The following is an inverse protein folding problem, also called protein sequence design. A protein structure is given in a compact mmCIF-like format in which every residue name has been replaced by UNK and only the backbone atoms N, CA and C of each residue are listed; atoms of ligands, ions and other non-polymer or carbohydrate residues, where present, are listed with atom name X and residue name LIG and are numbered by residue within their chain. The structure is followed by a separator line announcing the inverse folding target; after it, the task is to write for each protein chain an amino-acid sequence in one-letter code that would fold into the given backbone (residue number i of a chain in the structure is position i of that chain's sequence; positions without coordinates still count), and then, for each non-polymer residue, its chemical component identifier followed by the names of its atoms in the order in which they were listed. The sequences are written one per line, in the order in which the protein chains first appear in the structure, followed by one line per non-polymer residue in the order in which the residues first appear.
data_IF_849002693123
#
_entry.id   IF_849002693123
#
_cell.length_a   1.000
_cell.length_b   1.000
_cell.length_c   1.000
_cell.angle_alpha   90.00
_cell.angle_beta   90.00
_cell.angle_gamma   90.00
#
_symmetry.space_group_name_H-M   'P 1'
#
loop_
_entity.id
_entity.type
_entity.pdbx_description
1 polymer ?
#
# COMPACT_ATOMS: atom_id res chain seq x y z
N UNK A 1 20.70 12.81 10.74
CA UNK A 1 19.27 11.91 9.88
C UNK A 1 18.62 11.50 10.93
N UNK A 2 17.31 11.43 10.55
CA UNK A 2 16.07 10.89 10.96
C UNK A 2 15.79 9.69 11.94
N UNK A 3 16.13 8.62 11.50
CA UNK A 3 15.99 7.03 11.25
C UNK A 3 15.67 6.54 13.16
N UNK A 4 16.61 7.04 13.84
CA UNK A 4 16.91 6.85 15.00
C UNK A 4 16.11 8.32 16.16
N UNK A 5 15.30 9.28 15.39
CA UNK A 5 14.78 10.27 15.92
C UNK A 5 13.43 9.69 15.71
N UNK A 6 12.55 8.86 15.26
CA UNK A 6 11.25 8.30 15.19
C UNK A 6 11.01 7.70 16.64
N UNK A 7 10.05 7.79 17.32
CA UNK A 7 9.91 7.45 18.45
C UNK A 7 9.58 5.62 18.28
N UNK A 8 9.04 4.58 17.17
CA UNK A 8 8.99 3.71 17.44
C UNK A 8 9.92 2.75 16.86
N UNK A 9 11.29 3.57 16.20
CA UNK A 9 12.55 2.75 15.99
C UNK A 9 13.29 2.88 17.15
N UNK A 10 13.06 4.23 17.73
CA UNK A 10 13.76 4.33 19.24
C UNK A 10 13.37 3.28 20.21
N UNK A 11 12.20 2.77 20.39
CA UNK A 11 11.35 2.07 21.34
C UNK A 11 12.05 0.73 20.91
N UNK A 12 12.28 0.08 19.13
CA UNK A 12 12.54 -1.02 19.11
C UNK A 12 13.91 -1.03 19.38
N UNK A 13 15.00 -0.27 19.00
CA UNK A 13 16.75 -0.36 19.18
C UNK A 13 16.94 0.43 20.37
N UNK A 14 16.48 0.33 21.45
CA UNK A 14 17.24 1.70 22.53
C UNK A 14 18.15 1.43 22.45
N UNK A 15 19.50 0.44 22.02
CA UNK A 15 21.04 0.74 22.74
C UNK A 15 21.37 1.33 21.17
N UNK A 16 20.89 1.02 19.92
CA UNK A 16 21.84 1.77 18.89
C UNK A 16 21.21 3.18 18.92
N UNK A 17 20.06 3.63 19.07
CA UNK A 17 19.28 4.73 19.40
C UNK A 17 20.08 5.75 20.26
N UNK A 18 20.62 5.03 21.48
CA UNK A 18 21.66 5.16 22.35
C UNK A 18 23.34 5.59 21.43
N UNK A 19 23.66 4.79 21.16
CA UNK A 19 24.77 4.95 20.54
C UNK A 19 24.54 6.16 19.22
N UNK A 20 23.61 5.99 18.23
CA UNK A 20 23.65 6.95 17.48
C UNK A 20 23.47 8.18 17.85
N UNK A 21 22.79 8.44 19.09
CA UNK A 21 22.76 9.78 19.57
C UNK A 21 24.19 10.63 20.36
N UNK A 22 25.04 9.33 20.89
CA UNK A 22 26.60 9.48 21.07
C UNK A 22 27.32 10.17 19.65
N UNK A 23 27.06 9.26 18.76
CA UNK A 23 27.63 9.64 17.26
C UNK A 23 27.77 10.95 17.10
N UNK A 24 26.65 11.05 16.59
CA UNK A 24 25.50 12.63 16.27
C UNK A 24 25.87 13.74 17.49
N UNK A 25 26.26 13.64 18.63
CA UNK A 25 27.07 14.39 19.19
C UNK A 25 28.45 14.78 19.24
N UNK A 26 29.35 13.76 18.97
CA UNK A 26 30.66 13.90 18.63
C UNK A 26 30.87 14.79 17.26
N UNK A 27 29.73 13.81 16.46
CA UNK A 27 30.26 14.44 14.87
C UNK A 27 29.99 15.60 14.82
N UNK A 28 28.68 16.06 15.03
CA UNK A 28 28.39 17.53 15.67
C UNK A 28 29.69 18.43 15.82
N UNK A 29 30.06 18.22 17.57
CA UNK A 29 31.14 18.90 17.75
C UNK A 29 32.10 18.94 17.03
N UNK A 30 32.72 18.16 16.36
CA UNK A 30 33.83 17.95 15.31
C UNK A 30 33.57 19.22 14.16
N UNK A 31 32.09 18.87 13.80
CA UNK A 31 31.79 19.98 12.29
C UNK A 31 31.90 21.49 13.06
N UNK A 32 31.44 21.27 14.60
CA UNK A 32 31.77 22.93 14.61
C UNK A 32 33.43 23.32 15.08
N UNK A 33 33.79 22.58 15.22
CA UNK A 33 35.26 23.09 15.69
C UNK A 33 35.95 22.83 13.77
N UNK A 34 35.57 22.41 13.48
CA UNK A 34 36.20 22.52 12.02
C UNK A 34 35.34 24.25 10.90
N UNK A 35 34.50 24.64 11.29
CA UNK A 35 33.92 25.99 11.12
C UNK A 35 34.56 26.62 11.40
N UNK A 36 35.17 26.15 13.02
CA UNK A 36 36.19 27.78 14.11
C UNK A 36 37.37 27.58 13.34
N UNK A 37 38.00 26.80 12.88
CA UNK A 37 39.35 26.54 12.28
C UNK A 37 39.15 25.97 10.96
N UNK A 38 38.73 27.39 9.96
CA UNK A 38 39.19 26.91 8.69
C UNK A 38 40.42 26.55 7.84
N UNK A 39 41.93 26.70 8.46
CA UNK A 39 42.54 26.02 7.81
C UNK A 39 42.50 24.47 8.13
N UNK A 40 42.48 24.18 7.19
CA UNK A 40 42.58 22.23 6.54
C UNK A 40 43.63 21.82 7.47
N UNK A 41 44.65 22.71 7.32
CA UNK A 41 46.07 21.99 7.81
C UNK A 41 46.18 21.43 9.15
N UNK A 42 46.26 22.85 9.72
CA UNK A 42 45.71 23.20 11.13
C UNK A 42 44.54 22.03 11.87
N UNK A 43 43.46 21.97 11.19
CA UNK A 43 42.49 21.28 11.62
C UNK A 43 42.73 19.16 11.56
N UNK A 44 43.24 19.20 10.47
CA UNK A 44 43.69 17.61 10.03
C UNK A 44 44.50 17.18 10.63
N UNK A 45 45.55 17.95 11.30
CA UNK A 45 46.59 17.64 11.11
C UNK A 45 46.93 18.10 12.58
N UNK A 46 46.42 19.32 13.14
CA UNK A 46 46.88 19.67 14.24
C UNK A 46 45.88 18.98 15.29
N UNK A 47 45.05 17.93 15.44
CA UNK A 47 44.42 17.11 16.40
C UNK A 47 44.60 15.87 16.05
N UNK A 48 45.72 15.20 16.75
CA UNK A 48 45.84 13.64 16.91
C UNK A 48 44.92 12.75 17.45
N UNK A 49 43.79 13.54 17.54
CA UNK A 49 42.45 13.00 17.94
C UNK A 49 41.57 12.45 16.92
N UNK A 50 41.64 12.81 15.82
CA UNK A 50 40.69 12.70 14.51
C UNK A 50 41.35 11.29 14.09
N UNK A 51 42.24 11.04 14.46
CA UNK A 51 42.90 10.09 13.42
C UNK A 51 42.17 8.48 14.03
N UNK A 52 42.16 8.61 14.92
CA UNK A 52 41.44 7.62 16.16
C UNK A 52 40.20 7.33 16.16
N UNK A 53 39.48 9.13 16.31
CA UNK A 53 38.10 8.82 16.48
C UNK A 53 37.63 8.73 15.39
N UNK A 54 37.37 9.29 14.65
CA UNK A 54 36.87 9.37 13.09
C UNK A 54 36.56 7.81 12.77
N UNK A 55 37.61 6.62 12.28
CA UNK A 55 36.94 5.39 12.32
C UNK A 55 36.46 4.35 13.59
N UNK A 56 36.60 4.74 14.32
CA UNK A 56 35.59 4.34 15.79
C UNK A 56 34.55 5.37 15.29
N UNK A 57 34.12 6.47 15.41
CA UNK A 57 32.52 6.67 14.74
C UNK A 57 32.04 5.84 13.47
N UNK A 58 32.49 5.79 12.87
CA UNK A 58 32.46 4.78 11.91
C UNK A 58 32.19 3.33 12.09
N UNK A 59 32.78 2.56 12.58
CA UNK A 59 32.69 1.77 13.19
C UNK A 59 31.25 1.40 13.93
N UNK A 60 31.34 2.60 15.10
CA UNK A 60 29.97 2.15 15.66
C UNK A 60 28.72 2.59 14.66
N UNK A 61 28.72 3.38 13.68
CA UNK A 61 27.65 3.78 12.92
C UNK A 61 27.27 2.24 11.99
N UNK A 62 27.93 1.60 11.26
CA UNK A 62 28.14 0.57 10.85
C UNK A 62 27.25 -0.92 11.35
N UNK A 63 28.07 -0.76 12.79
CA UNK A 63 26.49 -1.41 14.16
C UNK A 63 25.54 -1.04 13.82
N UNK A 64 24.92 0.34 14.12
CA UNK A 64 23.95 0.77 14.11
C UNK A 64 23.26 0.68 12.99
N UNK A 65 24.04 0.73 11.74
CA UNK A 65 23.59 0.64 10.55
C UNK A 65 22.92 -1.17 10.19
N UNK A 66 23.83 -1.76 10.73
CA UNK A 66 23.02 -3.10 10.34
C UNK A 66 22.16 -3.82 11.15
N UNK A 67 22.12 -3.13 12.53
CA UNK A 67 21.32 -3.29 13.46
C UNK A 67 19.85 -2.80 12.54
N UNK A 68 19.80 -1.53 12.48
CA UNK A 68 18.41 -1.17 11.78
C UNK A 68 17.96 -2.01 10.57
N UNK A 69 19.38 -2.26 9.52
CA UNK A 69 18.88 -3.29 7.89
C UNK A 69 18.15 -4.45 8.75
N UNK A 70 18.37 -5.30 10.06
CA UNK A 70 17.75 -6.42 10.18
C UNK A 70 16.24 -6.10 11.20
N UNK A 71 16.15 -4.87 11.43
CA UNK A 71 14.90 -4.32 11.85
C UNK A 71 14.05 -4.19 10.68
N UNK A 72 14.64 -3.68 9.53
CA UNK A 72 13.92 -3.26 8.43
C UNK A 72 13.33 -4.36 7.93
N UNK A 73 14.23 -5.29 7.52
CA UNK A 73 13.95 -7.14 7.23
C UNK A 73 13.14 -7.75 7.88
N UNK A 74 12.96 -7.83 9.30
CA UNK A 74 12.02 -8.24 10.11
C UNK A 74 10.38 -7.73 10.02
N UNK A 75 10.38 -5.99 9.63
CA UNK A 75 8.55 -5.96 9.01
C UNK A 75 8.69 -5.87 7.83
N UNK A 76 9.26 -6.05 7.15
CA UNK A 76 9.60 -6.90 5.88
C UNK A 76 8.56 -8.33 5.82
N UNK A 77 9.53 -8.74 6.59
CA UNK A 77 8.94 -10.35 6.99
C UNK A 77 7.75 -10.41 7.93
N UNK A 78 6.91 -9.06 8.18
CA UNK A 78 5.96 -8.95 8.77
C UNK A 78 4.95 -8.51 7.54
N UNK A 79 5.18 -7.85 7.10
CA UNK A 79 4.06 -7.35 5.89
C UNK A 79 4.62 -7.61 4.43
N UNK A 80 4.96 -8.41 3.35
CA UNK A 80 5.83 -8.84 2.47
C UNK A 80 5.71 -7.75 0.98
N UNK A 81 4.40 -6.74 1.06
CA UNK A 81 4.25 -5.70 0.36
C UNK A 81 5.57 -4.50 1.01
N UNK A 82 6.03 -4.43 1.98
CA UNK A 82 7.24 -3.64 2.37
C UNK A 82 8.22 -3.86 1.42
N UNK A 83 8.33 -4.71 0.68
CA UNK A 83 9.04 -5.39 -0.45
C UNK A 83 9.24 -4.48 -1.65
N UNK A 84 8.45 -3.54 -1.66
CA UNK A 84 8.06 -3.00 -2.79
C UNK A 84 8.42 -1.17 -2.67
N UNK A 85 8.57 -1.09 -1.65
CA UNK A 85 9.40 0.31 -1.10
C UNK A 85 10.33 0.53 -0.25
N UNK A 86 10.90 1.99 -0.66
CA UNK A 86 12.68 1.91 -0.19
C UNK A 86 12.60 2.11 1.54
N UNK A 87 13.55 1.72 2.08
CA UNK A 87 13.92 2.34 3.10
C UNK A 87 13.59 3.25 4.24
N UNK A 88 13.52 4.30 3.49
CA UNK A 88 13.39 5.57 3.67
C UNK A 88 11.55 5.94 3.94
N UNK A 89 11.19 5.02 2.96
CA UNK A 89 9.49 5.17 2.87
C UNK A 89 9.12 3.93 3.81
N UNK A 90 9.44 3.37 4.15
CA UNK A 90 9.24 2.38 5.08
C UNK A 90 9.55 2.82 6.53
N UNK A 91 10.81 3.63 6.57
CA UNK A 91 10.78 4.29 8.00
C UNK A 91 9.87 5.11 8.32
N UNK A 92 9.79 6.10 7.46
CA UNK A 92 8.29 7.04 7.40
C UNK A 92 6.98 6.51 7.98
N UNK A 93 6.42 5.56 7.13
CA UNK A 93 5.81 4.70 7.87
C UNK A 93 5.31 3.98 9.01
N UNK A 94 6.64 3.37 9.22
CA UNK A 94 6.80 2.96 10.71
C UNK A 94 7.03 3.84 11.98
N UNK A 95 7.26 5.46 11.38
CA UNK A 95 7.55 6.17 12.34
C UNK A 95 6.04 6.95 12.96
N UNK A 96 5.15 6.49 11.96
CA UNK A 96 3.57 7.82 11.48
C UNK A 96 2.58 6.38 11.54
N UNK A 97 2.96 5.22 11.54
CA UNK A 97 1.92 4.13 11.82
C UNK A 97 0.58 4.13 12.34
N UNK A 98 0.51 5.05 13.21
CA UNK A 98 -0.98 5.65 14.05
C UNK A 98 -1.58 6.66 13.40
N UNK A 99 -0.55 6.72 12.39
CA UNK A 99 -1.10 8.57 11.99
C UNK A 99 -2.71 7.75 10.46
N UNK A 100 -3.65 7.61 10.32
CA UNK A 100 -4.16 7.11 9.28
C UNK A 100 -3.88 8.18 8.16
N UNK A 101 -3.64 9.76 8.26
CA UNK A 101 -3.37 10.23 6.80
C UNK A 101 -1.96 10.31 6.61
N UNK A 102 -1.08 10.13 7.70
CA UNK A 102 0.20 9.96 7.19
C UNK A 102 0.60 8.88 6.26
N UNK A 103 -0.52 7.55 6.39
CA UNK A 103 -0.39 6.09 5.35
C UNK A 103 -0.79 6.65 4.04
N UNK A 104 -1.88 7.37 4.03
CA UNK A 104 -2.79 7.92 2.48
C UNK A 104 -1.51 7.71 1.50
N UNK A 105 -0.26 9.03 1.36
CA UNK A 105 0.55 9.35 0.25
C UNK A 105 1.00 7.63 -0.13
N UNK A 106 1.61 6.63 1.20
CA UNK A 106 2.41 5.72 0.35
C UNK A 106 1.38 4.48 -0.26
N UNK A 107 -0.08 4.47 0.20
CA UNK A 107 -1.28 3.33 -0.03
C UNK A 107 -0.54 2.89 -1.74
N UNK A 108 -0.51 4.29 -2.49
CA UNK A 108 -0.25 3.62 -3.83
C UNK A 108 0.36 2.71 -4.29
N UNK A 109 2.10 2.77 -3.66
CA UNK A 109 2.94 1.97 -3.57
C UNK A 109 2.93 0.92 -3.57
N UNK A 110 1.74 0.39 -2.04
CA UNK A 110 2.11 -0.94 -1.37
C UNK A 110 0.71 -1.70 -2.16
N UNK A 111 -0.99 -0.93 -2.49
CA UNK A 111 -1.55 -1.65 -3.31
C UNK A 111 -1.67 -1.15 -4.80
N UNK A 112 -1.72 -2.02 -5.02
CA UNK A 112 -2.26 -1.52 -6.76
C UNK A 112 -3.84 -1.58 -6.73
N UNK A 113 -4.25 -0.56 -7.13
CA UNK A 113 -5.66 -0.18 -7.41
C UNK A 113 -6.47 0.92 -6.37
N UNK A 114 -5.96 1.03 -5.40
CA UNK A 114 -6.10 2.19 -3.96
C UNK A 114 -4.98 3.50 -4.51
N UNK A 115 -6.06 4.84 -4.75
CA UNK A 115 -5.07 5.42 -4.36
C UNK A 115 -5.40 6.60 -3.12
N UNK A 116 -6.19 6.20 -2.77
CA UNK A 116 -6.68 6.54 -0.92
C UNK A 116 -7.80 5.77 -0.23
N UNK A 117 -7.84 6.00 0.71
CA UNK A 117 -8.77 5.74 1.71
C UNK A 117 -9.43 6.63 2.27
N UNK A 118 -10.94 6.33 2.36
CA UNK A 118 -11.75 7.27 3.08
C UNK A 118 -11.88 6.75 4.46
N UNK A 119 -12.14 7.74 5.65
CA UNK A 119 -12.27 7.28 7.04
C UNK A 119 -13.81 8.07 7.35
N UNK A 120 -14.45 6.74 8.47
CA UNK A 120 -15.52 7.41 9.06
C UNK A 120 -15.88 8.54 9.65
N UNK A 121 -14.74 9.19 10.22
CA UNK A 121 -14.45 10.24 11.02
C UNK A 121 -13.42 11.25 10.87
N UNK A 122 -13.35 12.06 10.88
CA UNK A 122 -12.53 13.66 10.69
C UNK A 122 -11.01 13.10 11.53
N UNK A 123 -11.35 12.26 12.42
CA UNK A 123 -9.76 11.85 12.88
C UNK A 123 -8.77 10.65 12.57
N UNK A 124 -9.54 10.27 11.16
CA UNK A 124 -8.75 9.36 10.41
C UNK A 124 -8.41 8.09 11.35
N UNK A 125 -9.19 7.70 12.31
CA UNK A 125 -8.93 6.10 12.79
C UNK A 125 -9.32 5.33 12.29
N UNK A 126 -10.37 4.61 11.66
CA UNK A 126 -11.37 4.06 10.96
C UNK A 126 -11.29 3.84 9.71
N UNK A 127 -10.71 3.68 8.62
CA UNK A 127 -11.30 3.47 7.37
C UNK A 127 -12.09 2.80 6.90
N UNK A 128 -13.31 3.44 6.37
CA UNK A 128 -14.64 2.74 5.79
C UNK A 128 -14.54 2.54 4.35
N UNK A 129 -14.06 3.15 3.17
CA UNK A 129 -13.55 2.88 1.95
C UNK A 129 -12.75 2.46 1.62
N UNK A 130 -12.34 1.91 0.25
CA UNK A 130 -10.88 2.26 -0.44
C UNK A 130 -11.79 2.84 -1.74
N UNK A 131 -10.58 4.02 -2.69
CA UNK A 131 -11.10 4.78 -3.43
C UNK A 131 -10.20 4.84 -4.45
N UNK A 132 -10.30 4.07 -6.16
CA UNK A 132 -9.11 4.16 -7.12
C UNK A 132 -8.91 5.53 -7.40
N UNK A 133 -7.99 4.67 -8.56
CA UNK A 133 -7.64 6.25 -9.06
C UNK A 133 -8.46 7.20 -10.02
N UNK A 134 -9.47 6.22 -10.23
CA UNK A 134 -10.43 6.82 -11.34
C UNK A 134 -11.87 7.28 -10.51
N UNK A 135 -11.44 7.28 -9.27
CA UNK A 135 -12.55 8.17 -8.29
C UNK A 135 -13.25 6.92 -7.94
N UNK A 136 -13.50 5.52 -8.30
CA UNK A 136 -14.51 4.90 -7.87
C UNK A 136 -14.02 4.48 -6.34
N UNK A 137 -15.51 4.54 -5.36
CA UNK A 137 -15.45 4.13 -4.34
C UNK A 137 -15.79 2.70 -4.01
N UNK A 138 -15.14 1.97 -2.98
CA UNK A 138 -15.72 0.84 -2.46
C UNK A 138 -15.92 0.70 -1.05
N UNK A 139 -16.97 0.50 -0.71
CA UNK A 139 -17.43 0.60 0.68
C UNK A 139 -16.88 -0.99 1.31
N UNK A 140 -15.95 -0.83 2.59
CA UNK A 140 -15.56 -2.03 3.01
C UNK A 140 -16.58 -2.59 3.96
N UNK A 141 -16.80 -4.07 4.08
CA UNK A 141 -18.02 -4.96 4.74
C UNK A 141 -17.56 -4.91 6.18
N UNK A 142 -16.32 -4.71 6.40
CA UNK A 142 -15.82 -3.74 8.18
C UNK A 142 -14.65 -3.37 7.96
N UNK A 143 -15.16 -1.89 8.71
CA UNK A 143 -14.02 -1.03 9.00
C UNK A 143 -12.89 -1.24 9.26
N UNK A 144 -11.47 -1.24 9.28
CA UNK A 144 -10.19 -1.24 9.59
C UNK A 144 -9.67 0.35 10.54
N UNK A 145 -9.94 -0.26 11.80
CA UNK A 145 -8.80 1.02 12.84
C UNK A 145 -7.32 0.48 12.18
N UNK A 146 -7.16 1.92 12.37
CA UNK A 146 -5.56 2.52 12.38
C UNK A 146 -5.26 2.43 14.00
N UNK A 147 -4.15 1.26 14.47
CA UNK A 147 -3.76 0.72 15.16
C UNK A 147 -2.32 1.43 15.51
N UNK A 148 -1.21 0.89 16.63
CA UNK A 148 -0.07 1.37 16.61
C UNK A 148 0.91 0.59 15.93
N UNK A 149 0.40 -1.17 15.33
CA UNK A 149 1.04 -1.64 14.28
C UNK A 149 0.49 -1.78 12.89
N UNK A 150 1.34 -0.84 11.94
CA UNK A 150 1.06 -0.37 10.61
C UNK A 150 0.97 -1.63 10.34
N UNK A 151 1.51 -2.81 10.30
CA UNK A 151 1.67 -4.13 9.58
C UNK A 151 0.50 -4.62 9.54
N UNK A 152 -0.10 -4.82 10.97
CA UNK A 152 -1.58 -5.21 11.26
C UNK A 152 -2.55 -4.87 10.58
N UNK A 153 -2.27 -3.13 10.76
CA UNK A 153 -3.46 -2.27 10.15
C UNK A 153 -3.29 -2.76 8.97
N UNK A 154 -2.69 -2.49 8.01
CA UNK A 154 -2.59 -2.94 6.46
C UNK A 154 -2.94 -4.36 5.93
N UNK A 155 -2.39 -5.27 7.04
CA UNK A 155 -3.16 -6.57 6.66
C UNK A 155 -4.50 -6.85 7.03
N UNK A 156 -5.03 -5.82 8.06
CA UNK A 156 -6.44 -6.32 7.80
C UNK A 156 -6.87 -5.32 6.94
N UNK A 157 -5.97 -4.28 6.15
CA UNK A 157 -7.14 -3.29 5.23
C UNK A 157 -7.33 -4.64 3.93
N UNK A 158 -6.00 -5.74 3.61
CA UNK A 158 -6.09 -6.32 2.54
C UNK A 158 -6.85 -7.27 2.62
N UNK A 159 -7.06 -7.68 3.59
CA UNK A 159 -8.37 -8.40 3.84
C UNK A 159 -9.41 -7.92 3.54
N UNK A 160 -10.05 -6.75 4.09
CA UNK A 160 -10.92 -6.14 3.87
C UNK A 160 -11.27 -6.16 2.69
N UNK A 161 -10.16 -5.62 2.04
CA UNK A 161 -10.29 -5.20 0.06
C UNK A 161 -10.75 -6.38 -0.19
N UNK A 162 -10.22 -7.38 -0.31
CA UNK A 162 -10.42 -8.86 -0.33
C UNK A 162 -12.06 -9.01 -0.33
N UNK A 163 -12.51 -9.52 0.57
CA UNK A 163 -13.48 -9.42 1.11
C UNK A 163 -14.95 -8.57 0.69
N UNK A 164 -14.76 -7.14 0.46
CA UNK A 164 -15.24 -6.19 -0.12
C UNK A 164 -15.40 -6.04 -1.84
N UNK A 165 -14.09 -6.49 -2.52
CA UNK A 165 -14.60 -6.77 -3.81
C UNK A 165 -14.78 -8.30 -3.80
N UNK A 166 -15.15 -9.15 -3.49
CA UNK A 166 -15.82 -10.50 -3.83
C UNK A 166 -16.98 -10.33 -3.53
N UNK A 167 -17.66 -9.07 -2.35
CA UNK A 167 -18.75 -9.27 -1.90
C UNK A 167 -19.86 -8.45 -3.01
N UNK A 168 -18.66 -7.61 -4.00
CA UNK A 168 -19.62 -6.79 -5.31
C UNK A 168 -19.60 -7.53 -6.04
N UNK A 169 -18.50 -8.36 -6.75
CA UNK A 169 -18.38 -9.25 -7.68
C UNK A 169 -20.23 -10.14 -7.28
N UNK A 170 -19.77 -10.90 -6.81
CA UNK A 170 -20.98 -11.70 -6.22
C UNK A 170 -22.38 -11.23 -5.90
N UNK A 171 -22.56 -9.87 -5.71
CA UNK A 171 -23.47 -9.07 -6.03
C UNK A 171 -24.05 -8.87 -6.98
N UNK A 172 -23.10 -8.17 -7.87
CA UNK A 172 -22.76 -7.53 -9.42
C UNK A 172 -23.67 -9.30 -10.69
N UNK A 173 -22.72 -10.34 -10.26
CA UNK A 173 -23.05 -11.59 -10.84
C UNK A 173 -24.66 -12.03 -10.41
N UNK A 174 -25.06 -11.52 -9.27
CA UNK A 174 -26.65 -12.05 -9.61
C UNK A 174 -27.49 -10.95 -9.83
N UNK A 175 -27.02 -9.35 -9.79
CA UNK A 175 -27.79 -8.17 -10.43
C UNK A 175 -27.68 -8.59 -11.57
N UNK A 176 -26.74 -8.65 -12.27
CA UNK A 176 -26.68 -9.25 -13.89
C UNK A 176 -27.61 -10.07 -14.78
N UNK A 177 -28.37 -10.65 -13.99
CA UNK A 177 -29.19 -11.19 -14.54
C UNK A 177 -31.05 -11.16 -14.04
N UNK A 178 -30.90 -10.04 -13.23
CA UNK A 178 -32.36 -9.16 -12.91
C UNK A 178 -32.49 -8.06 -13.15
N UNK A 179 -31.38 -7.15 -13.41
CA UNK A 179 -31.75 -5.47 -13.25
C UNK A 179 -31.43 -5.47 -15.03
N UNK A 180 -31.81 -4.11 -15.74
CA UNK A 180 -31.68 -3.69 -16.83
C UNK A 180 -30.54 -3.54 -16.81
N UNK A 181 -29.77 -3.40 -18.12
CA UNK A 181 -28.36 -3.36 -17.85
C UNK A 181 -27.64 -2.04 -17.64
N UNK A 182 -28.40 -0.86 -18.28
CA UNK A 182 -28.12 0.44 -17.37
C UNK A 182 -28.04 0.76 -16.20
N UNK A 183 -29.47 0.08 -15.22
CA UNK A 183 -29.30 -0.13 -13.94
C UNK A 183 -28.54 -0.67 -13.31
N UNK A 184 -27.69 -2.24 -13.94
CA UNK A 184 -26.62 -2.56 -13.60
C UNK A 184 -25.80 -2.22 -13.79
N UNK A 185 -25.45 -1.65 -14.70
CA UNK A 185 -23.66 -0.84 -14.55
C UNK A 185 -23.76 0.39 -13.70
N UNK A 186 -24.64 1.13 -13.65
CA UNK A 186 -24.66 2.15 -12.75
C UNK A 186 -24.53 2.16 -10.95
N UNK A 187 -24.84 0.74 -10.49
CA UNK A 187 -25.41 0.13 -9.62
C UNK A 187 -23.58 -0.73 -9.19
N UNK A 188 -23.49 -0.92 -9.81
CA UNK A 188 -22.47 -2.13 -9.81
C UNK A 188 -20.53 -1.19 -10.25
N UNK A 189 -19.50 -0.90 -9.41
CA UNK A 189 -18.09 -0.78 -9.20
C UNK A 189 -17.78 -1.54 -11.36
N UNK A 190 -17.17 -0.59 -11.66
CA UNK A 190 -16.87 -0.75 -13.26
C UNK A 190 -16.22 -2.34 -13.68
N UNK A 191 -15.50 -2.66 -12.79
CA UNK A 191 -14.38 -4.06 -12.72
C UNK A 191 -15.13 -5.13 -12.24
N UNK A 192 -16.35 -4.75 -11.00
CA UNK A 192 -17.40 -5.84 -11.00
C UNK A 192 -18.40 -6.16 -11.96
N UNK A 193 -18.81 -4.91 -12.66
CA UNK A 193 -19.75 -5.03 -13.47
C UNK A 193 -18.96 -5.86 -14.91
N UNK A 194 -17.70 -5.30 -15.08
CA UNK A 194 -17.18 -5.95 -16.20
C UNK A 194 -16.96 -7.86 -15.67
N UNK A 195 -16.61 -8.23 -14.76
CA UNK A 195 -15.95 -9.27 -14.31
C UNK A 195 -17.71 -10.41 -14.48
N UNK A 196 -18.62 -9.44 -13.98
CA UNK A 196 -19.96 -10.35 -13.38
C UNK A 196 -20.99 -10.39 -15.28
N UNK A 197 -20.38 -9.35 -16.12
CA UNK A 197 -20.82 -9.72 -17.18
C UNK A 197 -19.76 -10.81 -18.69
N UNK A 198 -18.70 -11.01 -18.05
CA UNK A 198 -17.75 -12.04 -18.97
C UNK A 198 -18.58 -13.32 -18.08
N UNK A 199 -18.47 -13.39 -16.61
CA UNK A 199 -19.21 -14.55 -16.23
C UNK A 199 -20.44 -15.04 -16.78
N UNK A 200 -21.31 -14.03 -16.91
CA UNK A 200 -22.69 -14.09 -17.61
C UNK A 200 -22.30 -15.00 -18.96
N UNK A 201 -21.31 -14.15 -20.04
CA UNK A 201 -20.87 -14.55 -21.07
C UNK A 201 -20.84 -15.93 -21.20
N UNK A 202 -19.97 -16.10 -20.39
CA UNK A 202 -18.71 -17.87 -20.46
C UNK A 202 -19.93 -19.06 -20.07
N UNK A 203 -21.32 -18.41 -18.97
CA UNK A 203 -22.25 -19.52 -18.55
C UNK A 203 -23.27 -19.49 -19.91
N UNK A 204 -23.69 -18.43 -20.20
CA UNK A 204 -24.12 -18.57 -21.67
C UNK A 204 -23.53 -19.87 -22.85
N UNK A 205 -22.01 -19.30 -23.25
CA UNK A 205 -21.35 -20.11 -24.18
C UNK A 205 -21.29 -21.28 -23.67
N UNK A 206 -21.26 -21.64 -22.56
CA UNK A 206 -21.26 -23.15 -22.04
C UNK A 206 -22.56 -23.69 -22.36
N UNK A 207 -23.59 -23.10 -21.98
CA UNK A 207 -25.11 -23.55 -21.97
C UNK A 207 -25.52 -23.50 -23.57
N UNK A 208 -24.72 -22.94 -24.40
CA UNK A 208 -24.73 -22.93 -25.74
C UNK A 208 -24.47 -24.15 -26.48
N UNK A 209 -22.76 -24.19 -26.66
CA UNK A 209 -21.98 -25.70 -26.39
C UNK A 209 -22.69 -27.05 -26.00
N UNK A 210 -23.37 -26.95 -24.96
CA UNK A 210 -23.99 -28.14 -24.35
C UNK A 210 -25.22 -28.48 -24.67
N UNK A 211 -26.35 -27.64 -25.61
CA UNK A 211 -27.52 -27.51 -26.56
C UNK A 211 -26.42 -27.41 -27.87
N UNK A 212 -25.86 -27.53 -28.39
CA UNK A 212 -25.44 -27.73 -30.10
C UNK A 212 -25.18 -28.68 -30.09
N UNK A 213 -25.51 -29.98 -29.43
CA UNK A 213 -25.58 -31.11 -30.21
C UNK A 213 -26.95 -31.72 -30.71
N UNK A 214 -28.62 -30.74 -30.15
CA UNK A 214 -29.47 -30.76 -29.92
C UNK A 214 -30.10 -29.92 -30.94
N UNK A 215 -29.32 -28.71 -30.59
CA UNK A 215 -29.78 -27.40 -31.43
C UNK A 215 -28.16 -26.63 -32.32
N UNK A 216 -29.06 -26.71 -33.30
CA UNK A 216 -27.66 -25.74 -34.63
C UNK A 216 -27.68 -24.73 -34.34
N UNK A 217 -28.55 -23.98 -34.30
CA UNK A 217 -29.10 -22.52 -33.85
C UNK A 217 -28.52 -21.94 -32.97
N UNK A 218 -28.15 -22.77 -31.57
CA UNK A 218 -27.45 -22.19 -30.10
C UNK A 218 -26.65 -21.03 -29.83
N UNK A 219 -25.44 -21.62 -30.58
CA UNK A 219 -24.19 -20.66 -30.82
C UNK A 219 -24.32 -19.61 -31.04
N UNK A 220 -25.13 -19.73 -32.40
CA UNK A 220 -25.59 -18.32 -33.12
C UNK A 220 -26.31 -17.43 -32.18
N UNK A 221 -27.53 -18.43 -31.64
CA UNK A 221 -28.39 -17.51 -30.26
C UNK A 221 -27.62 -16.57 -29.38
N UNK A 222 -26.92 -17.45 -28.88
CA UNK A 222 -25.86 -16.97 -27.84
C UNK A 222 -24.87 -15.87 -28.38
N UNK A 223 -24.23 -15.79 -29.39
CA UNK A 223 -23.32 -14.75 -30.33
C UNK A 223 -24.11 -13.39 -30.21
N UNK A 224 -25.71 -13.71 -30.96
CA UNK A 224 -26.00 -12.59 -31.27
C UNK A 224 -27.04 -12.03 -30.04
N UNK A 225 -26.76 -12.40 -28.79
CA UNK A 225 -27.46 -12.34 -27.33
C UNK A 225 -26.47 -11.20 -26.98
N UNK A 226 -24.92 -11.97 -26.79
CA UNK A 226 -24.09 -10.55 -26.57
C UNK A 226 -23.89 -9.94 -27.46
N UNK A 227 -24.02 -9.88 -28.56
CA UNK A 227 -23.73 -8.96 -29.74
C UNK A 227 -24.88 -7.81 -29.22
N UNK A 228 -25.96 -8.05 -28.92
CA UNK A 228 -27.15 -7.03 -28.34
C UNK A 228 -26.86 -6.31 -27.20
N UNK A 229 -25.93 -7.24 -26.21
CA UNK A 229 -25.41 -6.43 -24.69
C UNK A 229 -24.78 -5.38 -24.50
N UNK A 230 -23.83 -5.78 -26.04
CA UNK A 230 -22.61 -5.01 -26.61
C UNK A 230 -23.11 -3.63 -27.15
N UNK A 231 -24.10 -3.91 -28.00
CA UNK A 231 -24.52 -2.63 -28.83
C UNK A 231 -25.72 -1.79 -27.67
N UNK A 232 -26.06 -2.34 -26.64
CA UNK A 232 -26.63 -1.62 -25.58
C UNK A 232 -25.71 -0.77 -24.56
N UNK A 233 -24.39 -1.53 -24.77
CA UNK A 233 -23.41 -0.59 -23.80
C UNK A 233 -22.66 0.21 -24.61
N UNK A 234 -22.77 0.43 -25.80
CA UNK A 234 -22.36 1.23 -26.42
C UNK A 234 -23.06 2.68 -26.58
N UNK A 235 -24.43 2.41 -26.59
CA UNK A 235 -25.63 3.05 -26.34
C UNK A 235 -25.28 4.28 -24.99
N UNK A 236 -24.98 3.50 -23.90
CA UNK A 236 -24.59 4.17 -22.62
C UNK A 236 -23.19 4.86 -22.50
N UNK A 237 -22.71 4.59 -23.46
CA UNK A 237 -21.03 5.49 -23.60
C UNK A 237 -21.11 6.40 -24.22
N UNK A 238 -22.34 6.96 -24.99
CA UNK A 238 -22.59 8.12 -25.89
C UNK A 238 -23.69 8.72 -25.36
#
# INVERSE_FOLDING_TARGET
EAVFSSADAAKQLPHESKRFAAIDRSWRKNMEKALETRNVFQFCLGNDRLQDLLPHLLEQLEVCQKALSGYLDSKRQGFPRFYFVSDHTLLELLSRGADGDAIQPHLPALFAGIARTDFESAEATNISSIVSAQGEALELPQHVAVENSIEDTLSRLETAMRAAVGAAVRQAVTETSVLPLEQFVWHNTAQASSLALLTKWTCDCDAAISRAQSDKNALSAAARSTSNRLAELVRLNM
#
